data_IF_072088734063
#
_entry.id   IF_072088734063
#
_cell.length_a   1.000
_cell.length_b   1.000
_cell.length_c   1.000
_cell.angle_alpha   90.00
_cell.angle_beta   90.00
_cell.angle_gamma   90.00
#
_symmetry.space_group_name_H-M   'P 1'
#
loop_
_entity.id
_entity.type
_entity.pdbx_description
1 polymer ?
#
# COMPACT_ATOMS: atom_id res chain seq x y z
N UNK A 1 7.93 -45.59 36.93
CA UNK A 1 7.95 -44.29 36.01
C UNK A 1 8.19 -44.61 34.53
N UNK A 2 6.80 -44.77 33.44
CA UNK A 2 6.87 -45.25 32.48
C UNK A 2 5.89 -43.71 31.42
N UNK A 3 6.40 -43.13 31.00
CA UNK A 3 7.41 -43.54 29.49
C UNK A 3 5.95 -44.63 28.66
N UNK A 4 5.65 -44.11 27.85
CA UNK A 4 6.01 -43.44 26.40
C UNK A 4 4.22 -42.54 25.61
N UNK A 5 4.70 -41.30 25.66
CA UNK A 5 3.35 -40.76 24.80
C UNK A 5 3.52 -41.38 23.57
N UNK A 6 2.40 -41.78 22.66
CA UNK A 6 2.89 -42.28 21.37
C UNK A 6 2.77 -40.59 20.84
N UNK A 7 3.95 -39.79 19.98
CA UNK A 7 3.99 -38.77 19.57
C UNK A 7 3.30 -38.05 18.37
N UNK A 8 2.21 -38.64 18.03
CA UNK A 8 1.87 -37.67 16.36
C UNK A 8 0.25 -37.94 16.29
N UNK A 9 -0.37 -38.65 16.71
CA UNK A 9 -2.15 -38.80 16.26
C UNK A 9 -2.74 -37.88 17.32
N UNK A 10 -2.70 -37.84 18.41
CA UNK A 10 -3.61 -36.77 19.13
C UNK A 10 -2.65 -35.20 19.02
N UNK A 11 -1.58 -35.07 18.92
CA UNK A 11 -1.08 -33.70 18.46
C UNK A 11 -1.08 -33.19 17.21
N UNK A 12 -1.52 -33.59 16.86
CA UNK A 12 -1.78 -33.66 14.75
C UNK A 12 -3.36 -33.27 14.73
N UNK A 13 -4.03 -33.87 15.35
CA UNK A 13 -5.57 -33.62 15.59
C UNK A 13 -5.74 -32.16 16.59
N UNK A 14 -4.53 -32.02 17.70
CA UNK A 14 -4.79 -31.02 18.44
C UNK A 14 -4.42 -29.73 17.79
N UNK A 15 -3.26 -29.65 16.40
CA UNK A 15 -2.78 -29.13 15.87
C UNK A 15 -3.58 -28.52 14.74
N UNK A 16 -4.45 -29.44 13.97
CA UNK A 16 -5.67 -29.34 13.06
C UNK A 16 -6.43 -28.58 13.84
N UNK A 17 -7.14 -28.84 14.79
CA UNK A 17 -8.10 -27.88 15.47
C UNK A 17 -7.68 -26.89 16.27
N UNK A 18 -6.40 -26.41 16.03
CA UNK A 18 -5.83 -25.25 16.49
C UNK A 18 -5.54 -24.27 15.18
N UNK A 19 -5.28 -24.98 14.24
CA UNK A 19 -5.39 -24.24 12.95
C UNK A 19 -6.69 -24.04 12.39
N UNK A 20 -7.30 -24.90 12.26
CA UNK A 20 -8.81 -24.46 11.63
C UNK A 20 -9.61 -23.23 12.89
N UNK A 21 -9.18 -23.23 14.41
CA UNK A 21 -9.44 -22.08 15.23
C UNK A 21 -9.31 -20.58 15.03
N UNK A 22 -7.78 -21.12 14.20
CA UNK A 22 -6.79 -19.66 13.77
C UNK A 22 -7.36 -18.83 12.22
N UNK A 23 -7.97 -20.14 11.36
CA UNK A 23 -7.99 -19.51 10.02
C UNK A 23 -9.73 -19.48 10.04
N UNK A 24 -10.12 -19.28 11.01
CA UNK A 24 -11.96 -19.36 11.24
C UNK A 24 -11.51 -17.51 11.92
N UNK A 25 -10.40 -17.78 13.01
CA UNK A 25 -10.11 -16.56 13.26
C UNK A 25 -9.67 -15.38 12.54
N UNK A 26 -8.69 -15.97 11.27
CA UNK A 26 -8.24 -14.95 10.46
C UNK A 26 -9.31 -14.64 9.66
N UNK A 27 -10.22 -15.63 9.29
CA UNK A 27 -11.00 -14.92 8.64
C UNK A 27 -11.89 -14.36 9.09
N UNK A 28 -12.34 -14.15 10.45
CA UNK A 28 -13.26 -13.36 11.00
C UNK A 28 -12.71 -11.62 11.33
N UNK A 29 -11.19 -11.92 11.40
CA UNK A 29 -10.32 -10.91 11.63
C UNK A 29 -10.08 -10.43 10.59
N UNK A 30 -10.06 -10.90 9.49
CA UNK A 30 -9.87 -10.38 7.69
C UNK A 30 -10.51 -9.20 8.55
N UNK A 31 -10.34 -8.09 8.23
CA UNK A 31 -11.11 -6.82 8.06
C UNK A 31 -12.22 -6.89 6.97
N UNK A 32 -13.28 -6.55 6.51
CA UNK A 32 -13.87 -6.48 5.20
C UNK A 32 -12.89 -5.56 4.36
N UNK A 33 -12.30 -6.13 3.98
CA UNK A 33 -11.23 -5.78 2.90
C UNK A 33 -12.00 -5.36 1.69
N UNK A 34 -12.61 -4.78 1.89
CA UNK A 34 -13.18 -3.98 0.43
C UNK A 34 -13.22 -2.59 0.31
N UNK A 35 -12.31 -1.58 0.26
CA UNK A 35 -13.19 -0.58 0.26
C UNK A 35 -12.75 0.37 1.24
N UNK A 36 -12.65 -0.02 2.25
CA UNK A 36 -12.11 1.00 3.68
C UNK A 36 -10.43 1.60 3.66
N UNK A 37 -9.81 0.40 3.35
CA UNK A 37 -8.35 0.47 3.57
C UNK A 37 -8.00 1.40 2.54
N UNK A 38 -8.34 1.41 1.13
CA UNK A 38 -7.99 2.63 0.17
C UNK A 38 -8.09 3.88 0.41
N UNK A 39 -9.24 4.12 0.92
CA UNK A 39 -9.99 5.54 1.35
C UNK A 39 -8.90 5.57 2.73
N UNK A 40 -8.83 5.11 3.96
CA UNK A 40 -7.72 5.53 4.80
C UNK A 40 -6.57 5.71 4.44
N UNK A 41 -6.51 5.29 3.32
CA UNK A 41 -4.73 5.24 2.98
C UNK A 41 -4.63 6.44 2.29
N UNK A 42 -5.57 6.80 1.85
CA UNK A 42 -5.66 8.23 1.01
C UNK A 42 -5.50 9.17 1.34
N UNK A 43 -6.65 9.46 2.72
CA UNK A 43 -6.57 10.29 3.80
C UNK A 43 -5.07 10.44 5.18
N UNK A 44 -5.06 9.12 5.24
CA UNK A 44 -3.56 9.01 6.09
C UNK A 44 -2.54 9.71 5.05
N UNK A 45 -2.10 9.43 3.68
CA UNK A 45 -1.02 9.62 2.98
C UNK A 45 -1.18 11.69 2.86
N UNK A 46 -2.61 11.83 2.67
CA UNK A 46 -3.01 13.64 2.63
C UNK A 46 -2.51 14.29 3.42
N UNK A 47 -2.76 13.68 5.10
CA UNK A 47 -2.40 14.28 6.34
C UNK A 47 -0.54 14.22 6.57
N UNK A 48 -0.21 13.06 5.94
CA UNK A 48 1.31 13.06 6.43
C UNK A 48 1.85 14.05 5.36
N UNK A 49 1.23 14.30 3.95
CA UNK A 49 1.93 15.13 3.03
C UNK A 49 1.42 16.76 4.14
N UNK A 50 0.55 16.76 5.05
CA UNK A 50 0.29 17.97 5.65
C UNK A 50 1.34 18.45 6.88
N UNK A 51 1.67 17.11 7.36
CA UNK A 51 2.60 17.37 8.67
C UNK A 51 4.06 17.45 7.68
N UNK A 52 4.24 16.83 6.84
CA UNK A 52 5.36 17.04 6.29
C UNK A 52 5.84 18.52 6.06
N UNK A 53 5.20 19.29 5.74
CA UNK A 53 4.86 20.62 5.45
C UNK A 53 5.29 21.52 6.22
N UNK A 54 4.21 21.18 7.43
CA UNK A 54 3.90 21.81 8.53
C UNK A 54 5.53 21.59 9.57
N UNK A 55 5.95 20.41 9.53
CA UNK A 55 6.97 20.23 10.56
C UNK A 55 8.25 20.73 9.28
N UNK A 56 8.34 20.98 8.83
CA UNK A 56 9.41 21.13 7.92
C UNK A 56 9.62 22.84 7.94
N UNK A 57 8.45 23.61 7.50
CA UNK A 57 7.74 24.99 8.09
C UNK A 57 8.31 25.12 9.09
N UNK A 58 7.59 24.46 10.50
CA UNK A 58 7.91 24.53 12.29
C UNK A 58 9.60 24.36 12.62
N UNK A 59 10.21 23.74 11.71
CA UNK A 59 11.49 23.49 12.06
C UNK A 59 12.63 24.51 11.67
N UNK A 60 12.02 24.75 10.64
CA UNK A 60 12.55 26.16 9.76
C UNK A 60 12.77 27.35 10.91
N UNK A 61 11.47 27.62 10.96
CA UNK A 61 10.97 28.70 12.02
C UNK A 61 11.71 28.87 13.63
N UNK A 62 11.70 27.48 13.92
CA UNK A 62 11.90 26.76 15.51
C UNK A 62 13.68 27.30 15.10
N UNK A 63 14.36 26.27 13.98
CA UNK A 63 16.12 27.05 14.56
C UNK A 63 15.78 28.12 13.73
N UNK A 64 15.45 28.91 13.04
CA UNK A 64 15.78 30.35 13.18
C UNK A 64 15.60 31.59 13.76
N UNK A 65 14.05 31.62 14.87
CA UNK A 65 14.04 32.18 16.01
C UNK A 65 14.87 31.96 17.51
N UNK A 66 15.56 30.70 17.20
CA UNK A 66 16.35 30.27 18.25
C UNK A 66 17.76 31.14 17.76
N UNK A 67 17.82 30.99 16.42
CA UNK A 67 19.37 31.81 16.25
C UNK A 67 19.35 33.14 16.26
N UNK A 68 18.18 33.69 15.88
CA UNK A 68 18.47 35.37 15.76
C UNK A 68 18.16 35.86 17.12
N UNK A 69 17.39 34.97 18.05
CA UNK A 69 17.18 35.64 19.27
C UNK A 69 18.52 35.54 19.87
N UNK A 70 19.41 34.29 19.90
CA UNK A 70 20.52 34.00 20.34
C UNK A 70 21.86 35.18 19.89
N UNK A 71 21.50 35.70 18.88
CA UNK A 71 22.64 36.23 18.07
C UNK A 71 22.19 37.75 18.07
N UNK A 72 20.76 38.15 18.45
CA UNK A 72 20.62 39.60 18.38
C UNK A 72 20.21 40.64 16.76
N UNK A 73 19.73 39.35 15.43
CA UNK A 73 20.23 39.46 14.42
C UNK A 73 18.71 40.24 14.00
N UNK A 74 18.66 41.02 13.04
CA UNK A 74 17.17 41.22 12.54
C UNK A 74 16.75 39.58 11.95
N UNK A 75 15.21 39.88 11.95
CA UNK A 75 14.97 38.17 11.20
C UNK A 75 15.28 37.69 9.78
N UNK A 76 16.52 37.46 10.05
CA UNK A 76 17.55 36.72 8.60
C UNK A 76 17.58 35.35 8.62
N UNK A 77 17.94 34.56 9.72
CA UNK A 77 17.96 33.30 9.91
C UNK A 77 16.76 32.84 9.54
N UNK A 78 15.48 33.37 10.35
CA UNK A 78 14.46 33.11 10.19
C UNK A 78 13.59 33.34 8.78
N UNK A 79 14.12 34.00 8.31
CA UNK A 79 13.29 34.22 6.66
C UNK A 79 14.64 32.90 5.93
N UNK A 80 15.81 32.80 6.07
CA UNK A 80 16.40 31.84 5.25
C UNK A 80 16.16 29.95 5.51
N UNK A 81 15.85 29.64 6.92
CA UNK A 81 15.56 28.96 7.45
C UNK A 81 14.19 28.62 7.38
N UNK A 82 13.22 29.72 7.65
CA UNK A 82 11.87 29.79 7.12
C UNK A 82 11.73 29.17 5.59
N UNK A 83 12.36 29.92 4.52
CA UNK A 83 12.56 29.73 3.48
C UNK A 83 12.86 28.26 2.49
N UNK A 84 14.15 27.67 3.62
CA UNK A 84 14.84 26.29 3.39
C UNK A 84 14.10 25.24 4.11
N UNK A 85 13.07 25.95 4.91
CA UNK A 85 12.18 24.44 5.77
C UNK A 85 10.89 24.28 4.77
N UNK A 86 10.56 25.55 4.00
CA UNK A 86 9.27 25.56 3.42
C UNK A 86 9.94 25.02 1.61
N UNK A 87 10.86 25.16 1.53
CA UNK A 87 11.23 24.24 -0.26
C UNK A 87 11.71 23.21 0.48
N UNK A 88 11.94 22.45 1.46
CA UNK A 88 12.48 20.84 2.02
C UNK A 88 11.09 20.36 2.09
N UNK A 89 9.64 21.24 2.60
CA UNK A 89 8.59 20.63 2.77
C UNK A 89 7.89 20.32 1.44
N UNK A 90 8.22 21.48 0.49
CA UNK A 90 7.30 21.32 -0.79
C UNK A 90 8.24 20.09 -1.72
N UNK A 91 9.66 19.58 -1.65
CA UNK A 91 9.94 19.08 -2.03
C UNK A 91 9.74 17.65 -1.69
N UNK A 92 9.55 17.37 -0.58
CA UNK A 92 9.18 16.19 0.01
C UNK A 92 7.96 15.86 -0.15
N UNK A 93 6.67 16.29 -0.27
CA UNK A 93 5.52 16.15 -0.98
C UNK A 93 5.85 16.12 -2.71
N UNK A 94 6.22 16.99 -3.18
CA UNK A 94 6.71 16.46 -4.93
C UNK A 94 7.12 15.42 -5.24
N UNK A 95 8.12 14.45 -4.11
CA UNK A 95 8.65 13.33 -4.38
C UNK A 95 7.69 12.52 -4.16
N UNK A 96 6.68 12.57 -3.01
CA UNK A 96 5.63 11.41 -2.80
C UNK A 96 4.82 11.30 -3.64
N UNK A 97 4.76 12.43 -4.04
CA UNK A 97 3.19 12.28 -5.32
C UNK A 97 3.62 11.71 -6.68
N UNK A 98 5.32 11.63 -7.09
CA UNK A 98 5.64 11.14 -8.26
C UNK A 98 5.65 9.42 -7.73
N UNK A 99 5.90 9.17 -6.61
CA UNK A 99 6.13 7.42 -5.97
C UNK A 99 4.66 7.18 -6.12
N UNK A 100 3.96 7.96 -5.46
CA UNK A 100 2.50 7.41 -6.16
C UNK A 100 1.67 7.38 -7.49
N UNK A 101 2.23 8.09 -8.12
CA UNK A 101 1.78 7.80 -9.60
C UNK A 101 2.75 6.86 -10.44
N UNK A 102 4.03 6.87 -9.92
CA UNK A 102 4.73 5.48 -10.20
C UNK A 102 4.34 3.76 -10.08
N UNK A 103 4.05 4.10 -8.32
CA UNK A 103 2.97 2.79 -8.20
C UNK A 103 1.95 2.66 -8.98
N UNK A 104 0.97 3.17 -9.32
CA UNK A 104 -0.56 3.18 -9.73
C UNK A 104 -0.06 2.55 -11.66
N UNK A 105 0.92 3.19 -11.98
CA UNK A 105 1.52 2.69 -13.55
C UNK A 105 2.23 1.43 -13.45
N UNK A 106 2.91 1.24 -12.70
CA UNK A 106 3.06 -0.19 -12.20
C UNK A 106 2.50 -1.18 -11.77
N UNK A 107 1.39 -0.94 -11.07
CA UNK A 107 0.01 -2.02 -11.10
C UNK A 107 -0.87 -2.14 -12.21
N UNK A 108 -0.65 -1.00 -12.76
CA UNK A 108 -2.12 -1.25 -14.15
C UNK A 108 -0.97 -1.89 -15.33
N UNK A 109 0.09 -2.09 -15.39
CA UNK A 109 1.12 -3.09 -16.06
C UNK A 109 0.85 -4.66 -15.78
N UNK A 110 1.03 -4.90 -14.70
CA UNK A 110 1.09 -6.68 -13.87
C UNK A 110 -0.24 -6.83 -13.99
N UNK A 111 -1.43 -6.26 -13.99
CA UNK A 111 -2.83 -6.53 -14.19
C UNK A 111 -3.31 -6.95 -15.76
N UNK A 112 -2.78 -6.53 -16.82
CA UNK A 112 -2.38 -6.58 -18.02
C UNK A 112 -1.63 -7.80 -18.36
N UNK A 113 -0.43 -8.28 -17.74
CA UNK A 113 0.39 -9.02 -17.77
C UNK A 113 -0.26 -10.64 -17.83
N UNK A 114 -1.00 -10.31 -16.73
CA UNK A 114 -1.97 -11.75 -16.32
C UNK A 114 -3.56 -12.24 -17.14
N UNK A 115 -3.46 -11.50 -18.09
CA UNK A 115 -4.70 -12.20 -18.77
C UNK A 115 -3.96 -13.71 -19.75
N UNK A 116 -4.58 -14.74 -19.72
CA UNK A 116 -4.20 -16.13 -19.81
C UNK A 116 -4.21 -15.68 -21.46
N UNK A 117 -3.44 -16.36 -22.33
CA UNK A 117 -3.85 -16.56 -23.82
C UNK A 117 -5.04 -16.55 -23.93
N UNK A 118 -5.98 -15.68 -25.17
CA UNK A 118 -7.45 -16.46 -25.86
C UNK A 118 -7.18 -17.82 -26.60
N UNK A 119 -7.75 -18.59 -26.05
CA UNK A 119 -7.43 -20.64 -26.60
C UNK A 119 -8.13 -19.69 -27.87
N UNK A 120 -7.57 -20.54 -29.00
CA UNK A 120 -8.07 -20.02 -30.40
C UNK A 120 -9.45 -21.05 -30.24
N UNK A 121 -10.43 -20.78 -30.36
CA UNK A 121 -11.90 -21.37 -30.62
C UNK A 121 -11.86 -22.66 -31.38
N UNK A 122 -12.45 -23.31 -30.84
CA UNK A 122 -12.59 -24.64 -31.86
C UNK A 122 -14.21 -24.83 -32.60
N UNK A 123 -13.99 -24.97 -34.17
CA UNK A 123 -14.46 -24.80 -34.84
C UNK A 123 -14.54 -25.03 -36.55
N UNK A 124 -13.47 -24.81 -36.45
CA UNK A 124 -13.11 -25.69 -38.35
C UNK A 124 -13.68 -26.79 -38.24
N UNK A 125 -15.06 -27.10 -38.52
CA UNK A 125 -15.98 -28.13 -39.03
C UNK A 125 -16.26 -27.73 -40.06
N UNK A 126 -15.56 -28.69 -41.06
CA UNK A 126 -15.39 -29.00 -42.46
C UNK A 126 -17.01 -30.20 -41.93
N UNK A 127 -17.68 -30.09 -43.63
CA UNK A 127 -18.76 -31.16 -43.64
C UNK A 127 -19.87 -31.00 -43.29
N UNK A 128 -20.92 -31.23 -44.15
CA UNK A 128 -22.18 -30.92 -44.04
C UNK A 128 -23.30 -30.76 -45.44
N UNK A 129 -22.70 -32.04 -45.78
CA UNK A 129 -23.92 -32.30 -47.08
C UNK A 129 -25.60 -32.39 -46.66
N UNK A 130 -26.21 -31.99 -47.85
CA UNK A 130 -27.40 -32.11 -47.94
C UNK A 130 -28.55 -31.49 -47.06
N UNK A 131 -29.56 -30.59 -48.04
CA UNK A 131 -31.17 -30.53 -48.21
C UNK A 131 -31.26 -29.84 -48.99
N UNK A 132 -31.89 -29.92 -50.28
CA UNK A 132 -32.94 -30.49 -51.00
C UNK A 132 -34.08 -29.29 -50.80
N UNK A 133 -34.32 -28.80 -52.11
CA UNK A 133 -35.45 -28.67 -52.14
C UNK A 133 -36.73 -27.28 -51.97
N UNK A 134 -36.73 -26.33 -52.66
CA UNK A 134 -37.81 -24.91 -52.73
C UNK A 134 -37.90 -24.35 -53.91
#
# INVERSE_FOLDING_TARGET
MPADATPDEGGAAKLEAIEARIDALRAARRPKRLGAEEKVSAAALAWRMTTELVVGVGLGFAIGWWIDGAAGTKPLFLLIFGALGFAAGVRTMLRSAQEVSRREARGAEQTGASAPPARPGPGASADGRQTTRG
#
